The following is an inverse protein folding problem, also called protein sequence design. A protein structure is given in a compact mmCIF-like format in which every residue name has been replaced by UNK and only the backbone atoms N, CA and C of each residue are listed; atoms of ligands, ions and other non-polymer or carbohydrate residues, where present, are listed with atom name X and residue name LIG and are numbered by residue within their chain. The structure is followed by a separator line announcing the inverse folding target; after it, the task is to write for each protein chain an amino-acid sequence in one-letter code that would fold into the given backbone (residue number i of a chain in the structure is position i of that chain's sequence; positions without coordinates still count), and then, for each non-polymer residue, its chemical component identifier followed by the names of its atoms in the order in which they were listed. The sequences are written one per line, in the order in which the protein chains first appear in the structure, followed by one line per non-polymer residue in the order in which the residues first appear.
data_IF_581093791170
#
_entry.id   IF_581093791170
#
_cell.length_a   1.000
_cell.length_b   1.000
_cell.length_c   1.000
_cell.angle_alpha   90.00
_cell.angle_beta   90.00
_cell.angle_gamma   90.00
#
_symmetry.space_group_name_H-M   'P 1'
#
loop_
_entity.id
_entity.type
_entity.pdbx_description
1 polymer ?
#
# COMPACT_ATOMS: atom_id res chain seq x y z
N UNK A 1 -6.19 -31.32 -21.98
CA UNK A 1 -5.23 -30.92 -21.02
C UNK A 1 -4.63 -31.42 -20.24
N UNK A 2 -3.10 -31.76 -19.64
CA UNK A 2 -2.63 -32.67 -18.87
C UNK A 2 -3.02 -32.43 -17.52
N UNK A 3 -2.75 -33.49 -16.63
CA UNK A 3 -3.48 -33.27 -15.37
C UNK A 3 -2.08 -32.63 -14.25
N UNK A 4 -1.34 -32.64 -15.01
CA UNK A 4 0.27 -31.51 -14.39
C UNK A 4 -0.13 -30.43 -14.26
N UNK A 5 -0.90 -29.99 -15.88
CA UNK A 5 -0.87 -28.15 -15.86
C UNK A 5 -1.76 -27.69 -14.47
N UNK A 6 -2.65 -28.61 -14.81
CA UNK A 6 -4.28 -27.97 -14.00
C UNK A 6 -3.92 -28.15 -12.29
N UNK A 7 -3.01 -28.86 -12.07
CA UNK A 7 -1.93 -28.75 -10.47
C UNK A 7 -1.54 -27.60 -10.57
N UNK A 8 -0.54 -27.46 -11.79
CA UNK A 8 0.23 -26.40 -11.21
C UNK A 8 -0.55 -24.80 -11.53
N UNK A 9 -1.67 -25.01 -12.34
CA UNK A 9 -2.08 -23.96 -12.32
C UNK A 9 -2.77 -23.72 -11.06
N UNK A 10 -3.48 -24.27 -9.97
CA UNK A 10 -4.12 -24.26 -8.61
C UNK A 10 -2.93 -23.79 -7.87
N UNK A 11 -2.17 -24.29 -8.01
CA UNK A 11 -0.40 -23.32 -7.04
C UNK A 11 -0.68 -22.07 -7.32
N UNK A 12 -0.26 -21.69 -8.18
CA UNK A 12 -0.40 -20.23 -8.87
C UNK A 12 -2.10 -19.61 -8.77
N UNK A 13 -2.57 -19.98 -8.17
CA UNK A 13 -3.92 -19.20 -7.86
C UNK A 13 -4.04 -19.48 -6.18
N UNK A 14 -3.68 -20.12 -5.64
CA UNK A 14 -3.37 -20.06 -4.30
C UNK A 14 -2.48 -19.32 -3.37
N UNK A 15 -0.91 -18.86 -4.30
CA UNK A 15 -0.26 -18.59 -3.97
C UNK A 15 -0.63 -16.45 -4.48
N UNK A 16 -0.78 -16.34 -5.56
CA UNK A 16 -1.30 -15.12 -5.84
C UNK A 16 -2.66 -14.61 -4.62
N UNK A 17 -3.48 -15.85 -4.14
CA UNK A 17 -5.05 -15.11 -3.42
C UNK A 17 -4.30 -14.73 -2.19
N UNK A 18 -2.87 -15.60 -1.48
CA UNK A 18 -2.53 -15.08 -0.64
C UNK A 18 -1.31 -13.91 -0.70
N UNK A 19 -0.59 -13.70 -1.91
CA UNK A 19 -0.03 -13.00 -1.82
C UNK A 19 -0.82 -10.95 -2.03
N UNK A 20 -1.63 -11.45 -2.49
CA UNK A 20 -2.94 -10.35 -2.58
C UNK A 20 -3.10 -9.85 -0.87
N UNK A 21 -3.58 -11.19 -0.59
CA UNK A 21 -3.62 -10.76 0.93
C UNK A 21 -2.68 -10.03 1.48
N UNK A 22 -1.18 -10.51 1.62
CA UNK A 22 -0.30 -9.62 2.13
C UNK A 22 0.16 -8.61 1.66
N UNK A 23 -0.10 -8.42 0.36
CA UNK A 23 -0.07 -6.80 -0.05
C UNK A 23 -1.22 -5.91 0.17
N UNK A 24 -2.30 -5.99 0.64
CA UNK A 24 -3.30 -5.48 0.98
C UNK A 24 -3.61 -5.30 2.61
N UNK A 25 -2.56 -6.18 3.50
CA UNK A 25 -2.43 -5.98 4.87
C UNK A 25 -1.18 -4.77 5.15
N UNK A 26 -0.03 -4.87 3.86
CA UNK A 26 0.68 -3.97 4.00
C UNK A 26 0.36 -2.58 3.30
N UNK A 27 -0.67 -2.68 2.94
CA UNK A 27 -0.89 -1.04 2.11
C UNK A 27 -1.97 -0.23 3.24
N UNK A 28 -2.51 -1.49 4.31
CA UNK A 28 -3.40 -0.42 5.63
C UNK A 28 -2.24 -0.24 6.46
N UNK A 29 -1.60 -1.13 7.09
CA UNK A 29 0.15 -0.49 7.38
C UNK A 29 0.53 0.72 6.95
N UNK A 30 0.82 1.10 5.83
CA UNK A 30 1.68 1.79 5.09
C UNK A 30 0.75 2.95 5.67
N UNK A 31 -0.64 3.26 5.02
CA UNK A 31 -1.39 4.09 5.20
C UNK A 31 -1.21 4.79 6.74
N UNK A 32 -1.61 3.53 7.76
CA UNK A 32 -1.51 4.11 9.15
C UNK A 32 -0.22 4.65 9.32
N UNK A 33 0.70 4.06 9.10
CA UNK A 33 2.24 4.91 9.60
C UNK A 33 2.49 6.00 8.74
N UNK A 34 1.76 6.41 7.82
CA UNK A 34 1.53 7.72 6.91
C UNK A 34 0.53 8.94 7.66
N UNK A 35 -0.33 8.34 7.92
CA UNK A 35 -1.10 8.89 8.55
C UNK A 35 -0.93 9.31 10.45
N UNK A 36 0.32 8.42 11.16
CA UNK A 36 0.71 8.72 11.92
C UNK A 36 1.84 9.95 11.80
N UNK A 37 2.96 9.31 11.10
CA UNK A 37 3.58 10.44 10.30
C UNK A 37 3.35 12.42 9.97
N UNK A 38 2.09 12.03 9.27
CA UNK A 38 1.40 13.62 9.14
C UNK A 38 0.93 14.21 10.14
N UNK A 39 0.14 13.21 11.61
CA UNK A 39 -0.36 14.12 12.44
C UNK A 39 0.70 14.62 13.35
N UNK A 40 1.84 13.32 14.06
CA UNK A 40 3.32 14.04 14.40
C UNK A 40 3.61 15.20 13.80
N UNK A 41 4.12 15.10 12.49
CA UNK A 41 4.53 16.07 11.44
C UNK A 41 3.65 17.38 11.77
N UNK A 42 2.39 17.38 12.08
CA UNK A 42 1.35 18.80 11.73
C UNK A 42 1.70 19.25 13.54
N UNK A 43 1.54 18.44 14.61
CA UNK A 43 1.68 18.77 15.83
C UNK A 43 3.11 19.00 16.00
N UNK A 44 4.13 19.01 15.60
CA UNK A 44 5.57 18.91 15.65
C UNK A 44 6.06 20.36 15.06
N UNK A 45 5.24 20.51 13.67
CA UNK A 45 5.88 21.99 12.66
C UNK A 45 5.25 22.43 13.12
N UNK A 46 3.60 22.76 13.33
CA UNK A 46 2.40 23.47 13.31
C UNK A 46 1.53 23.94 14.54
N UNK A 47 2.29 22.96 15.35
CA UNK A 47 1.82 23.25 16.95
C UNK A 47 0.02 23.38 17.26
N UNK A 48 -0.62 22.86 15.92
CA UNK A 48 -1.75 22.94 15.79
C UNK A 48 -2.87 21.41 15.72
N UNK A 49 -3.63 21.20 16.43
CA UNK A 49 -4.31 19.85 15.77
C UNK A 49 -5.19 19.79 14.60
N UNK A 50 -4.23 18.98 14.04
CA UNK A 50 -4.76 19.19 12.31
C UNK A 50 -6.02 17.99 12.38
N UNK A 51 -7.19 18.21 12.03
CA UNK A 51 -8.15 18.34 11.47
C UNK A 51 -8.43 16.74 10.66
N UNK A 52 -8.77 15.85 11.31
CA UNK A 52 -8.72 14.22 10.91
C UNK A 52 -8.95 14.09 9.41
N UNK A 53 -10.04 15.27 8.68
CA UNK A 53 -10.29 15.08 7.81
C UNK A 53 -9.08 15.52 6.69
N UNK A 54 -8.23 16.46 7.26
CA UNK A 54 -7.25 17.22 5.99
C UNK A 54 -5.79 15.82 6.29
N UNK A 55 -6.08 15.27 7.53
CA UNK A 55 -5.00 14.04 7.87
C UNK A 55 -5.15 12.99 6.82
N UNK A 56 -6.20 12.52 6.65
CA UNK A 56 -6.83 11.85 5.81
C UNK A 56 -6.43 11.62 4.17
N UNK A 57 -7.07 12.96 3.90
CA UNK A 57 -6.29 13.70 2.58
C UNK A 57 -5.43 13.33 2.29
N UNK A 58 -4.50 13.81 3.10
CA UNK A 58 -2.62 13.88 2.81
C UNK A 58 -2.25 12.26 3.15
N UNK A 59 -2.38 12.04 3.50
CA UNK A 59 -1.95 10.48 3.80
C UNK A 59 -2.52 9.41 2.40
N UNK A 60 -4.05 9.96 1.74
CA UNK A 60 -4.46 9.55 0.81
C UNK A 60 -3.63 9.78 -0.42
N UNK A 61 -3.42 11.41 -0.47
CA UNK A 61 -2.45 11.79 -1.40
C UNK A 61 -1.19 11.33 -1.50
N UNK A 62 -0.66 10.50 -0.46
CA UNK A 62 1.15 10.62 -0.22
C UNK A 62 0.85 8.60 -0.61
N UNK A 63 -0.63 8.17 -0.44
CA UNK A 63 -0.14 6.54 -0.70
C UNK A 63 -0.24 6.34 -2.27
N UNK A 64 -0.88 7.77 -2.70
CA UNK A 64 -1.05 7.16 -3.96
C UNK A 64 0.23 8.20 -5.20
N UNK A 65 0.39 8.82 -4.58
CA UNK A 65 1.87 9.40 -4.89
C UNK A 65 2.92 8.12 -5.26
N UNK A 66 2.99 7.18 -3.64
CA UNK A 66 3.87 6.14 -3.48
C UNK A 66 3.95 5.15 -4.57
N UNK A 67 2.11 4.57 -4.89
CA UNK A 67 1.97 3.91 -5.85
C UNK A 67 2.33 4.22 -7.25
N UNK A 68 2.17 5.17 -7.57
CA UNK A 68 2.59 5.94 -8.94
C UNK A 68 3.72 6.14 -8.79
N UNK A 69 4.80 6.24 -8.34
CA UNK A 69 6.23 6.39 -8.08
C UNK A 69 7.12 5.03 -8.36
N UNK A 70 6.29 3.89 -7.90
CA UNK A 70 6.97 2.42 -7.76
C UNK A 70 6.14 2.19 -9.56
N UNK A 71 5.23 2.80 -9.37
CA UNK A 71 4.70 2.04 -10.94
C UNK A 71 5.83 2.56 -11.98
N UNK A 72 6.26 3.64 -11.99
CA UNK A 72 7.04 4.46 -12.83
C UNK A 72 8.64 4.21 -12.78
N UNK A 73 8.71 3.38 -12.09
CA UNK A 73 10.06 2.52 -12.07
C UNK A 73 10.04 0.90 -13.13
N UNK A 74 10.53 1.97 -14.50
CA UNK A 74 10.79 0.76 -15.24
C UNK A 74 12.12 -0.42 -14.94
N UNK A 75 11.76 -1.46 -14.86
CA UNK A 75 13.11 -2.32 -14.63
C UNK A 75 14.03 -1.58 -16.17
N UNK A 76 15.17 -1.17 -15.64
CA UNK A 76 16.31 -1.61 -16.43
C UNK A 76 16.70 -2.66 -15.66
N UNK A 77 16.85 -3.85 -16.84
CA UNK A 77 17.49 -5.49 -16.38
C UNK A 77 19.07 -5.64 -15.46
#
# INVERSE_FOLDING_TARGET
MDGKTIRNGLGVIVVTAITSLVLVLLAILYFGVTLWTIKAASTWFFGTGLDANWAVLSAAIVAAASVLAGAIEKKSF
#
